data_IF_081385490823
#
_entry.id   IF_081385490823
#
_cell.length_a   1.000
_cell.length_b   1.000
_cell.length_c   1.000
_cell.angle_alpha   90.00
_cell.angle_beta   90.00
_cell.angle_gamma   90.00
#
_symmetry.space_group_name_H-M   'P 1'
#
loop_
_entity.id
_entity.type
_entity.pdbx_description
1 polymer ?
#
# COMPACT_ATOMS: atom_id res chain seq x y z
N UNK A 1 -5.39 5.87 -22.47
CA UNK A 1 -6.31 5.41 -21.26
C UNK A 1 -4.71 4.74 -20.53
N UNK A 2 -3.65 6.24 -19.97
CA UNK A 2 -3.13 5.24 -18.96
C UNK A 2 -3.35 5.07 -17.60
N UNK A 3 -3.89 4.39 -17.01
CA UNK A 3 -3.62 3.05 -15.86
C UNK A 3 -2.60 3.23 -15.45
N UNK A 4 -1.77 3.77 -15.50
CA UNK A 4 -0.40 4.04 -14.50
C UNK A 4 -0.79 4.68 -13.46
N UNK A 5 -1.74 4.86 -12.64
CA UNK A 5 -1.46 4.67 -11.35
C UNK A 5 -0.90 3.23 -10.70
N UNK A 6 0.38 3.31 -11.27
CA UNK A 6 1.02 2.57 -10.22
C UNK A 6 1.08 3.09 -9.09
N UNK A 7 0.30 2.32 -8.05
CA UNK A 7 0.41 3.43 -6.91
C UNK A 7 1.38 4.01 -6.18
N UNK A 8 1.84 4.99 -6.16
CA UNK A 8 3.09 5.38 -5.40
C UNK A 8 3.52 5.36 -4.79
N UNK A 9 4.53 4.50 -4.87
CA UNK A 9 5.25 3.94 -3.17
C UNK A 9 4.55 4.18 -1.81
N UNK A 10 3.76 3.44 -1.28
CA UNK A 10 2.47 4.09 -0.25
C UNK A 10 3.70 3.65 0.80
N UNK A 11 4.97 3.25 0.68
CA UNK A 11 6.02 3.73 1.49
C UNK A 11 6.86 4.61 1.39
N UNK A 12 6.78 5.98 0.83
CA UNK A 12 7.31 7.34 0.43
C UNK A 12 6.95 7.93 2.11
N UNK A 13 7.86 7.92 2.55
CA UNK A 13 7.81 9.12 3.94
C UNK A 13 7.78 10.03 3.90
N UNK A 14 6.89 10.94 4.76
CA UNK A 14 6.77 12.35 4.95
C UNK A 14 7.86 13.55 4.46
N UNK A 15 8.65 12.74 4.96
CA UNK A 15 10.45 13.37 4.76
C UNK A 15 10.15 13.20 2.94
N UNK A 16 10.42 12.10 2.31
CA UNK A 16 10.63 12.11 0.74
C UNK A 16 9.67 12.59 -0.09
N UNK A 17 8.00 12.59 0.90
CA UNK A 17 7.09 13.60 -0.16
C UNK A 17 7.39 15.26 -0.16
N UNK A 18 8.11 15.48 0.98
CA UNK A 18 8.64 16.92 1.05
C UNK A 18 9.68 16.85 0.02
N UNK A 19 10.39 16.33 0.01
CA UNK A 19 11.65 16.83 -1.00
C UNK A 19 11.17 16.34 -2.55
N UNK A 20 10.35 15.32 -2.82
CA UNK A 20 10.13 15.23 -3.91
C UNK A 20 9.10 16.42 -4.75
N UNK A 21 8.25 17.23 -3.80
CA UNK A 21 7.21 18.06 -3.73
C UNK A 21 8.09 19.74 -3.81
N UNK A 22 8.69 19.30 -2.92
CA UNK A 22 9.37 20.88 -2.33
C UNK A 22 8.59 21.50 -1.16
N UNK A 23 7.71 20.97 -0.73
CA UNK A 23 6.71 21.23 -0.02
C UNK A 23 7.04 21.03 1.40
N UNK A 24 6.42 22.18 2.33
CA UNK A 24 7.12 21.89 3.90
C UNK A 24 6.63 20.37 4.49
N UNK A 25 6.83 19.78 5.19
CA UNK A 25 7.00 18.75 5.96
C UNK A 25 5.15 18.67 6.53
N UNK A 26 4.82 19.81 7.20
CA UNK A 26 3.87 19.82 7.95
C UNK A 26 2.60 20.11 6.87
N UNK A 27 2.98 20.82 5.71
CA UNK A 27 1.64 21.18 4.72
C UNK A 27 1.66 19.66 4.15
N UNK A 28 2.92 18.70 3.80
CA UNK A 28 2.65 17.02 3.31
C UNK A 28 2.10 16.71 4.62
N UNK A 29 1.91 16.58 5.97
CA UNK A 29 1.07 15.73 7.00
C UNK A 29 -0.25 16.39 6.98
N UNK A 30 -0.35 17.72 6.96
CA UNK A 30 -1.78 17.91 6.81
C UNK A 30 -2.46 17.68 5.68
N UNK A 31 -1.69 17.59 4.52
CA UNK A 31 -2.55 17.34 3.25
C UNK A 31 -2.62 15.91 3.06
N UNK A 32 -2.05 14.98 3.80
CA UNK A 32 -1.77 13.63 3.71
C UNK A 32 -3.59 13.19 4.35
N UNK A 33 -3.53 13.86 5.77
CA UNK A 33 -4.28 13.41 6.64
C UNK A 33 -5.71 14.33 6.30
N UNK A 34 -6.15 14.97 6.08
CA UNK A 34 -7.19 16.37 5.43
C UNK A 34 -7.69 15.70 4.14
N UNK A 35 -6.93 15.68 3.14
CA UNK A 35 -7.02 15.63 1.81
C UNK A 35 -7.43 14.76 1.75
N UNK A 36 -6.05 13.14 1.35
CA UNK A 36 -6.52 12.12 1.41
C UNK A 36 -6.24 11.26 2.79
N UNK A 37 -7.35 11.72 3.61
CA UNK A 37 -8.17 10.87 4.83
C UNK A 37 -7.17 9.71 5.05
N UNK A 38 -5.89 9.86 4.89
CA UNK A 38 -4.78 8.42 5.59
C UNK A 38 -4.54 8.73 6.71
N UNK A 39 -5.14 7.83 7.59
CA UNK A 39 -5.87 7.56 9.21
C UNK A 39 -4.35 7.14 10.14
N UNK A 40 -3.33 6.86 8.94
CA UNK A 40 -2.28 5.95 9.62
C UNK A 40 -1.30 6.32 9.04
N UNK A 41 -0.15 7.15 8.86
CA UNK A 41 1.21 7.29 8.55
C UNK A 41 2.09 6.86 9.56
N UNK A 42 2.11 5.36 9.70
CA UNK A 42 3.10 4.79 10.02
C UNK A 42 3.82 3.49 8.96
N UNK A 43 4.90 3.45 9.37
CA UNK A 43 5.89 2.01 8.31
C UNK A 43 5.26 0.61 9.22
N UNK A 44 4.62 -0.20 8.11
CA UNK A 44 4.46 -1.14 8.12
C UNK A 44 5.68 -2.57 7.63
N UNK A 45 6.07 -3.32 8.88
CA UNK A 45 6.72 -3.91 8.48
C UNK A 45 6.67 -5.31 7.66
N UNK A 46 7.25 -5.44 6.98
CA UNK A 46 7.70 -6.23 5.92
C UNK A 46 8.26 -7.26 6.05
N UNK A 47 8.01 -8.36 6.42
CA UNK A 47 9.28 -9.53 6.61
C UNK A 47 10.17 -9.75 5.33
N UNK A 48 9.47 -9.75 3.74
CA UNK A 48 9.95 -10.09 2.39
C UNK A 48 9.14 -8.94 1.63
N UNK A 49 10.06 -8.92 0.98
CA UNK A 49 8.78 -8.19 -0.41
C UNK A 49 9.27 -9.50 -1.30
N UNK A 50 7.41 -9.73 -1.68
CA UNK A 50 7.27 -10.83 -2.53
C UNK A 50 7.65 -10.60 -3.76
N UNK A 51 8.23 -11.58 -4.32
CA UNK A 51 8.16 -11.26 -5.84
C UNK A 51 6.77 -11.23 -7.10
N UNK A 52 6.16 -11.10 -8.18
CA UNK A 52 5.41 -11.04 -8.67
C UNK A 52 4.56 -12.38 -8.73
N UNK A 53 5.40 -13.42 -8.74
CA UNK A 53 5.01 -14.55 -8.99
C UNK A 53 4.40 -15.10 -7.55
N UNK A 54 5.52 -14.69 -6.31
CA UNK A 54 4.73 -15.29 -5.02
C UNK A 54 3.77 -14.62 -4.54
N UNK A 55 3.43 -13.33 -4.80
CA UNK A 55 2.10 -12.43 -4.83
C UNK A 55 0.65 -13.09 -5.61
N UNK A 56 0.97 -13.68 -6.43
CA UNK A 56 -0.17 -14.76 -7.25
C UNK A 56 -0.03 -16.19 -7.09
N UNK A 57 0.79 -16.83 -6.25
CA UNK A 57 0.75 -17.98 -5.94
C UNK A 57 0.08 -17.59 -4.53
N UNK A 58 0.47 -16.70 -3.71
CA UNK A 58 0.06 -16.13 -2.14
C UNK A 58 -1.64 -16.09 -2.50
N UNK A 59 -2.14 -15.11 -3.46
CA UNK A 59 -3.77 -15.31 -3.55
C UNK A 59 -4.71 -16.49 -4.45
N UNK A 60 -3.58 -17.16 -5.04
CA UNK A 60 -4.56 -18.55 -5.49
C UNK A 60 -4.73 -19.72 -4.42
N UNK A 61 -3.82 -19.70 -3.39
CA UNK A 61 -3.54 -20.91 -1.98
C UNK A 61 -4.85 -20.03 -1.32
N UNK A 62 -4.86 -18.67 -0.85
CA UNK A 62 -5.80 -17.96 -0.18
C UNK A 62 -7.58 -18.07 -0.68
N UNK A 63 -7.50 -18.15 -2.10
CA UNK A 63 -8.92 -18.07 -2.42
C UNK A 63 -9.28 -19.62 -2.30
N UNK A 64 -8.41 -20.56 -2.50
CA UNK A 64 -8.67 -22.25 -2.69
C UNK A 64 -9.04 -22.26 -0.98
N UNK A 65 -8.19 -22.26 -0.13
CA UNK A 65 -8.38 -22.00 1.30
C UNK A 65 -10.13 -21.91 1.32
N UNK A 66 -10.26 -20.39 0.75
CA UNK A 66 -11.80 -19.76 1.44
C UNK A 66 -12.65 -20.39 0.78
N UNK A 67 -12.78 -20.80 -0.69
CA UNK A 67 -13.71 -21.98 -1.35
C UNK A 67 -13.85 -22.70 -0.56
N UNK A 68 -12.87 -23.56 0.27
CA UNK A 68 -12.76 -24.94 0.87
C UNK A 68 -13.51 -24.89 2.22
N UNK A 69 -13.19 -23.92 2.78
CA UNK A 69 -13.81 -23.09 4.01
C UNK A 69 -15.48 -23.44 4.19
N UNK A 70 -16.05 -22.72 2.70
CA UNK A 70 -17.35 -22.26 2.48
C UNK A 70 -17.85 -23.86 1.93
N UNK A 71 -17.25 -24.72 2.07
CA UNK A 71 -17.87 -25.52 0.51
C UNK A 71 -18.43 -26.83 2.21
N UNK A 72 -17.72 -26.87 3.31
CA UNK A 72 -17.48 -27.44 4.64
C UNK A 72 -18.59 -27.05 5.69
N UNK A 73 -19.46 -25.89 5.16
CA UNK A 73 -20.24 -24.96 5.87
C UNK A 73 -21.69 -25.98 5.72
#
# INVERSE_FOLDING_TARGET
MDENIETVDRCISIRGLSEITGIDKECVRYISHESVNMRKVCAKIVPKLLTPEQKESRMNICADILNNTDTDS
#
